data_IF_092932351611
#
_entry.id   IF_092932351611
#
_cell.length_a   1.000
_cell.length_b   1.000
_cell.length_c   1.000
_cell.angle_alpha   90.00
_cell.angle_beta   90.00
_cell.angle_gamma   90.00
#
_symmetry.space_group_name_H-M   'P 1'
#
loop_
_entity.id
_entity.type
_entity.pdbx_description
1 polymer ?
#
# COMPACT_ATOMS: atom_id res chain seq x y z
N UNK A 1 -11.65 -6.50 15.29
CA UNK A 1 -10.15 -5.39 15.48
C UNK A 1 -8.83 -5.97 14.98
N UNK A 2 -8.91 -7.31 14.60
CA UNK A 2 -8.24 -8.61 14.84
C UNK A 2 -7.44 -8.90 13.63
N UNK A 3 -7.78 -8.38 12.24
CA UNK A 3 -7.17 -8.98 11.11
C UNK A 3 -5.90 -8.36 10.57
N UNK A 4 -5.48 -6.66 11.33
CA UNK A 4 -4.65 -5.63 10.71
C UNK A 4 -3.38 -6.63 11.95
N UNK A 5 -3.87 -6.81 12.75
CA UNK A 5 -2.58 -7.32 13.77
C UNK A 5 -1.82 -8.27 13.23
N UNK A 6 -2.24 -9.75 12.55
CA UNK A 6 -2.22 -10.76 12.33
C UNK A 6 -1.31 -10.28 10.71
N UNK A 7 -1.81 -9.89 9.76
CA UNK A 7 -0.69 -9.41 8.70
C UNK A 7 0.77 -8.83 8.70
N UNK A 8 0.58 -7.63 9.91
CA UNK A 8 1.57 -6.92 10.69
C UNK A 8 2.61 -7.92 11.47
N UNK A 9 2.24 -8.95 12.16
CA UNK A 9 3.12 -9.85 12.77
C UNK A 9 3.74 -10.87 11.60
N UNK A 10 3.05 -11.10 10.64
CA UNK A 10 3.84 -12.01 9.56
C UNK A 10 4.85 -11.17 8.75
N UNK A 11 4.42 -9.90 8.36
CA UNK A 11 5.37 -9.00 8.17
C UNK A 11 6.69 -8.78 9.09
N UNK A 12 6.54 -8.95 10.48
CA UNK A 12 7.48 -8.78 10.96
C UNK A 12 8.17 -10.42 11.58
N UNK A 13 8.15 -11.33 11.43
CA UNK A 13 8.06 -12.77 11.30
C UNK A 13 8.88 -12.67 10.65
N UNK A 14 9.16 -12.11 9.12
CA UNK A 14 9.68 -12.36 8.02
C UNK A 14 10.25 -11.37 7.82
N UNK A 15 10.65 -10.80 8.27
CA UNK A 15 11.45 -9.47 7.64
C UNK A 15 12.85 -9.52 7.66
N UNK A 16 13.61 -10.84 7.51
CA UNK A 16 14.84 -11.02 6.80
C UNK A 16 14.72 -11.47 5.32
N UNK A 17 13.31 -11.39 4.93
CA UNK A 17 13.62 -11.58 3.56
C UNK A 17 12.68 -10.50 2.74
N UNK A 18 12.31 -9.35 3.66
CA UNK A 18 12.09 -8.50 2.90
C UNK A 18 13.10 -7.11 3.48
N UNK A 19 13.84 -7.18 4.77
CA UNK A 19 14.73 -5.60 5.04
C UNK A 19 15.45 -5.33 3.40
N UNK A 20 16.31 -5.75 2.66
CA UNK A 20 16.73 -5.63 1.59
C UNK A 20 16.39 -4.56 0.88
N UNK A 21 14.69 -4.37 0.79
CA UNK A 21 14.22 -3.40 0.49
C UNK A 21 14.60 -2.37 0.75
N UNK A 22 15.03 -1.52 2.06
CA UNK A 22 15.57 -0.58 2.60
C UNK A 22 16.62 -0.31 1.72
N UNK A 23 17.73 -0.74 0.91
CA UNK A 23 18.35 -0.42 0.29
C UNK A 23 17.96 0.85 -0.65
N UNK A 24 17.49 0.44 -1.63
CA UNK A 24 17.00 1.65 -2.25
C UNK A 24 16.71 2.91 -1.87
N UNK A 25 16.18 3.08 -1.10
CA UNK A 25 16.52 4.47 -0.43
C UNK A 25 18.07 5.40 0.49
N UNK A 26 18.56 4.14 0.43
CA UNK A 26 20.17 4.84 0.49
C UNK A 26 20.97 5.53 -0.50
N UNK A 27 20.29 5.07 -1.81
CA UNK A 27 20.89 5.45 -3.09
C UNK A 27 20.23 6.46 -3.52
N UNK A 28 21.12 7.14 -4.29
CA UNK A 28 20.50 9.02 -4.51
C UNK A 28 20.02 8.73 -6.22
N UNK A 29 18.88 9.36 -6.48
CA UNK A 29 18.49 9.51 -8.08
C UNK A 29 20.00 9.31 -9.00
N UNK A 30 20.83 9.96 -8.49
CA UNK A 30 22.00 9.41 -10.00
C UNK A 30 22.64 8.24 -9.60
N UNK A 31 22.57 7.73 -8.83
CA UNK A 31 23.44 6.31 -8.12
C UNK A 31 22.40 5.15 -8.62
N UNK A 32 20.99 5.16 -9.33
CA UNK A 32 20.28 4.04 -9.14
C UNK A 32 20.83 3.12 -10.21
N UNK A 33 21.27 3.25 -11.38
CA UNK A 33 21.95 2.23 -12.21
C UNK A 33 22.41 1.41 -11.58
N UNK A 34 23.58 1.96 -10.82
CA UNK A 34 24.64 1.02 -9.59
C UNK A 34 23.94 0.43 -8.93
N UNK A 35 22.62 0.49 -8.21
CA UNK A 35 21.53 -0.52 -7.25
C UNK A 35 20.42 -1.41 -8.49
N UNK A 36 20.42 -0.90 -10.07
CA UNK A 36 19.66 -1.83 -10.94
C UNK A 36 20.48 -2.80 -11.34
N UNK A 37 22.02 -2.34 -11.08
CA UNK A 37 23.39 -3.92 -11.32
C UNK A 37 23.20 -4.92 -10.07
N UNK A 38 22.81 -4.82 -8.74
CA UNK A 38 22.86 -5.44 -7.96
C UNK A 38 22.03 -6.86 -7.92
N UNK A 39 22.42 -7.96 -8.07
CA UNK A 39 22.13 -9.22 -8.07
C UNK A 39 21.73 -9.97 -6.74
N UNK A 40 20.32 -10.24 -6.33
CA UNK A 40 20.62 -10.92 -4.85
C UNK A 40 19.92 -12.37 -5.47
N UNK A 41 20.94 -12.97 -5.06
CA UNK A 41 20.91 -14.99 -5.22
C UNK A 41 19.77 -15.34 -4.12
N UNK A 42 18.50 -15.00 -3.75
CA UNK A 42 17.64 -15.24 -2.63
C UNK A 42 16.39 -16.29 -3.52
N UNK A 43 16.03 -17.44 -3.12
CA UNK A 43 14.93 -18.20 -3.66
C UNK A 43 14.06 -18.12 -2.24
N UNK A 44 13.50 -17.05 -2.16
CA UNK A 44 12.26 -16.80 -1.14
C UNK A 44 10.97 -15.51 -1.78
N UNK A 45 11.51 -15.81 -3.25
CA UNK A 45 10.42 -15.00 -3.84
C UNK A 45 8.38 -15.38 -3.68
N UNK A 46 8.08 -16.31 -3.57
CA UNK A 46 6.73 -16.98 -3.77
C UNK A 46 6.63 -16.30 -2.26
N UNK A 47 7.56 -16.67 -1.24
CA UNK A 47 6.75 -16.37 0.34
C UNK A 47 6.79 -14.93 0.00
N UNK A 48 7.53 -13.83 -0.14
CA UNK A 48 7.65 -12.23 0.03
C UNK A 48 6.54 -11.89 -1.37
N UNK A 49 6.32 -12.80 -2.17
CA UNK A 49 5.05 -11.98 -3.15
C UNK A 49 3.95 -12.45 -2.54
N UNK A 50 3.47 -13.25 -1.63
CA UNK A 50 2.42 -13.59 -0.77
C UNK A 50 2.20 -12.83 -0.13
N UNK A 51 3.41 -12.03 0.40
CA UNK A 51 3.38 -11.13 2.03
C UNK A 51 3.06 -9.81 1.20
N UNK A 52 3.30 -9.53 0.36
CA UNK A 52 3.47 -8.72 -0.79
C UNK A 52 1.51 -8.18 -1.05
N UNK A 53 1.41 -9.09 -1.39
CA UNK A 53 -0.05 -9.65 -2.14
C UNK A 53 -0.99 -8.96 -0.79
N UNK A 54 -0.88 -9.99 0.03
CA UNK A 54 -1.83 -9.41 1.07
C UNK A 54 -1.48 -8.44 2.02
N UNK A 55 -0.16 -7.82 1.92
CA UNK A 55 0.21 -6.47 2.47
C UNK A 55 -1.06 -5.68 1.76
N UNK A 56 -0.96 -5.47 0.38
CA UNK A 56 -1.44 -4.92 -0.63
C UNK A 56 -3.00 -5.02 -0.22
N UNK A 57 -3.41 -5.70 -0.28
CA UNK A 57 -5.22 -6.12 -0.31
C UNK A 57 -5.29 -5.32 1.31
N UNK A 58 -4.85 -5.95 2.34
CA UNK A 58 -5.20 -5.40 3.92
C UNK A 58 -4.74 -4.14 3.98
N UNK A 59 -4.29 -3.39 2.95
CA UNK A 59 -3.49 -1.70 3.31
C UNK A 59 -4.61 -1.20 2.55
N UNK A 60 -5.45 -1.76 1.48
CA UNK A 60 -6.66 -0.89 0.28
C UNK A 60 -8.10 -1.36 1.34
N UNK A 61 -7.79 -2.02 2.37
CA UNK A 61 -9.23 -2.31 3.02
C UNK A 61 -8.96 -1.23 4.55
N UNK A 62 -8.06 -0.77 4.57
CA UNK A 62 -7.88 -0.03 5.67
C UNK A 62 -7.84 1.46 5.55
N UNK A 63 -8.21 1.82 3.88
CA UNK A 63 -8.23 3.30 3.86
C UNK A 63 -8.77 3.81 3.81
N UNK A 64 -10.28 3.78 4.14
CA UNK A 64 -11.81 4.01 4.53
C UNK A 64 -11.19 5.15 5.23
N UNK A 65 -10.81 5.00 6.90
CA UNK A 65 -10.60 6.08 7.93
C UNK A 65 -9.96 7.35 7.55
N UNK A 66 -9.05 7.22 6.73
CA UNK A 66 -8.67 8.24 5.68
C UNK A 66 -9.57 9.30 5.20
N UNK A 67 -10.46 8.78 4.43
CA UNK A 67 -11.47 9.93 3.67
C UNK A 67 -12.25 9.77 5.17
N UNK A 68 -12.79 9.13 5.58
CA UNK A 68 -13.89 9.43 7.03
C UNK A 68 -13.56 10.76 7.50
N UNK A 69 -12.18 11.00 7.96
CA UNK A 69 -11.48 12.25 8.95
C UNK A 69 -11.69 13.14 7.76
N UNK A 70 -10.83 12.75 6.18
CA UNK A 70 -10.95 14.15 5.55
C UNK A 70 -12.29 14.63 5.12
N UNK A 71 -13.46 13.65 5.06
CA UNK A 71 -14.40 14.20 4.65
C UNK A 71 -15.44 15.06 6.39
N UNK A 72 -15.23 14.20 7.59
CA UNK A 72 -15.58 14.74 8.33
C UNK A 72 -14.79 16.55 8.36
N UNK A 73 -13.62 16.83 8.38
CA UNK A 73 -13.40 18.06 8.57
C UNK A 73 -13.35 19.15 7.46
N UNK A 74 -13.67 18.69 6.43
CA UNK A 74 -13.72 19.38 5.27
C UNK A 74 -15.63 19.92 5.01
N UNK A 75 -16.51 18.98 5.76
CA UNK A 75 -17.53 18.90 5.12
C UNK A 75 -18.89 18.48 6.46
N UNK A 76 -17.96 18.25 7.31
CA UNK A 76 -18.79 17.76 9.02
C UNK A 76 -19.71 16.16 8.93
N UNK A 77 -19.25 15.73 8.47
CA UNK A 77 -19.68 14.44 7.60
C UNK A 77 -19.12 13.66 7.54
N UNK A 78 -18.64 12.82 7.96
CA UNK A 78 -17.55 11.26 7.54
C UNK A 78 -17.95 10.74 5.75
N UNK A 79 -19.65 10.55 5.65
CA UNK A 79 -20.02 10.54 4.56
C UNK A 79 -20.15 10.89 3.50
N UNK A 80 -19.59 12.27 3.82
CA UNK A 80 -19.82 13.43 3.06
C UNK A 80 -18.80 13.22 1.91
N UNK A 81 -19.27 12.84 0.10
CA UNK A 81 -18.11 12.94 -0.61
C UNK A 81 -17.49 13.84 -1.28
N UNK A 82 -19.33 15.03 -1.29
CA UNK A 82 -19.01 16.49 -2.03
C UNK A 82 -19.17 15.88 -3.53
N UNK A 83 -18.72 16.97 -4.38
CA UNK A 83 -18.49 16.36 -5.95
C UNK A 83 -17.37 16.78 -6.51
N UNK A 84 -16.46 16.99 -5.70
CA UNK A 84 -14.85 16.27 -6.21
C UNK A 84 -14.84 15.10 -6.08
N UNK A 85 -14.14 14.81 -7.15
CA UNK A 85 -13.76 13.18 -7.34
C UNK A 85 -12.48 13.48 -8.37
N UNK A 86 -11.78 11.85 -8.03
CA UNK A 86 -10.22 11.82 -9.13
C UNK A 86 -10.90 11.60 -10.40
N UNK A 87 -10.17 12.33 -11.27
CA UNK A 87 -10.97 12.14 -12.90
C UNK A 87 -10.89 10.67 -13.39
N UNK A 88 -10.07 9.76 -12.79
CA UNK A 88 -9.74 8.39 -13.43
C UNK A 88 -11.27 7.50 -12.85
N UNK A 89 -11.83 7.97 -12.31
CA UNK A 89 -13.48 7.49 -11.33
C UNK A 89 -14.53 7.71 -12.14
N UNK A 90 -15.00 6.66 -12.81
CA UNK A 90 -16.59 6.51 -13.46
C UNK A 90 -17.40 7.46 -12.81
N UNK A 91 -18.24 8.44 -13.28
CA UNK A 91 -19.34 8.60 -12.34
C UNK A 91 -20.16 7.72 -11.90
N UNK A 92 -20.41 6.84 -12.47
CA UNK A 92 -21.32 5.70 -12.01
C UNK A 92 -20.35 5.02 -10.92
N UNK A 93 -19.18 4.81 -10.48
CA UNK A 93 -18.53 4.31 -9.69
C UNK A 93 -18.25 5.58 -8.24
N UNK A 94 -18.30 6.78 -8.51
CA UNK A 94 -18.43 7.46 -7.56
C UNK A 94 -19.17 7.27 -6.26
N UNK A 95 -18.35 7.03 -5.00
CA UNK A 95 -19.28 6.41 -4.23
C UNK A 95 -20.20 7.64 -3.20
N UNK A 96 -21.41 7.29 -2.78
CA UNK A 96 -21.88 8.46 -2.14
C UNK A 96 -22.22 8.32 -0.38
N UNK A 97 -21.18 7.45 0.17
CA UNK A 97 -20.86 6.97 1.92
C UNK A 97 -19.58 6.30 1.69
N UNK A 98 -19.35 6.08 2.68
CA UNK A 98 -18.22 5.15 3.17
C UNK A 98 -18.44 3.91 2.61
N UNK A 99 -19.66 3.17 3.12
CA UNK A 99 -20.31 1.64 2.29
C UNK A 99 -19.71 1.55 1.24
N UNK A 100 -20.08 2.41 0.33
CA UNK A 100 -19.65 2.64 -0.88
C UNK A 100 -18.52 2.68 -1.28
N UNK A 101 -17.57 3.80 -0.53
CA UNK A 101 -16.36 3.85 -0.93
C UNK A 101 -15.27 2.04 -0.83
N UNK A 102 -15.80 1.70 0.44
CA UNK A 102 -15.24 0.28 0.67
C UNK A 102 -15.69 -1.17 -0.10
N UNK A 103 -16.45 -0.62 -1.49
CA UNK A 103 -16.71 -1.86 -2.23
C UNK A 103 -16.08 -1.05 -3.84
N UNK A 104 -15.67 -0.11 -3.77
CA UNK A 104 -14.53 0.29 -4.67
C UNK A 104 -13.67 -0.48 -5.05
N UNK A 105 -13.38 -0.80 -6.53
CA UNK A 105 -12.09 -1.13 -6.55
C UNK A 105 -10.56 -0.48 -6.00
N UNK A 106 -9.65 -1.33 -5.83
CA UNK A 106 -8.40 -0.97 -5.05
C UNK A 106 -8.01 0.77 -6.03
N UNK A 107 -7.95 0.64 -7.15
CA UNK A 107 -7.30 1.44 -7.80
C UNK A 107 -8.26 2.55 -7.83
N UNK A 108 -9.43 2.75 -7.52
CA UNK A 108 -10.59 3.89 -7.13
C UNK A 108 -10.33 4.67 -5.53
N UNK A 109 -10.00 3.68 -4.79
CA UNK A 109 -9.79 3.89 -3.48
C UNK A 109 -8.62 4.57 -2.94
N UNK A 110 -7.51 4.21 -3.56
CA UNK A 110 -6.10 4.82 -3.69
C UNK A 110 -6.30 5.98 -4.24
N UNK A 111 -7.14 6.02 -5.46
CA UNK A 111 -7.38 7.96 -6.59
C UNK A 111 -7.36 8.83 -5.12
N UNK A 112 -8.92 8.79 -4.06
CA UNK A 112 -9.39 9.16 -3.73
C UNK A 112 -8.32 9.77 -2.00
N UNK A 113 -7.29 8.66 -2.38
CA UNK A 113 -6.69 9.05 -0.67
C UNK A 113 -5.61 9.75 -1.10
N UNK A 114 -5.55 9.75 -2.60
CA UNK A 114 -4.20 10.86 -3.49
C UNK A 114 -4.90 11.84 -3.64
N UNK A 115 -5.91 12.40 -3.20
CA UNK A 115 -6.71 13.41 -3.04
C UNK A 115 -6.72 14.18 -1.56
N UNK A 116 -5.92 13.37 -0.85
CA UNK A 116 -5.76 14.27 0.49
C UNK A 116 -4.21 14.92 0.78
N UNK A 117 -4.33 16.18 1.26
CA UNK A 117 -3.11 16.53 1.32
C UNK A 117 -2.36 16.23 2.01
N UNK A 118 -1.20 15.99 1.83
CA UNK A 118 0.16 14.74 2.49
C UNK A 118 -0.47 13.30 2.65
N UNK A 119 -1.60 12.76 2.11
CA UNK A 119 -1.75 11.46 1.63
C UNK A 119 -1.07 10.81 0.43
N UNK A 120 -0.75 11.94 -0.69
CA UNK A 120 -0.24 11.45 -1.89
C UNK A 120 0.69 10.42 -2.07
N UNK A 121 1.96 10.46 -1.24
CA UNK A 121 2.65 9.12 -1.34
C UNK A 121 2.14 7.66 -1.57
N UNK A 122 0.76 7.47 -0.72
CA UNK A 122 0.08 6.35 -0.34
C UNK A 122 0.10 5.61 -2.27
N UNK A 123 -0.40 6.38 -2.69
CA UNK A 123 -0.50 6.15 -4.06
C UNK A 123 0.56 5.33 -5.22
N UNK A 124 2.07 6.10 -4.37
CA UNK A 124 2.96 5.45 -4.78
C UNK A 124 3.49 3.87 -3.98
N UNK A 125 3.43 3.98 -3.13
CA UNK A 125 3.17 3.04 -2.49
C UNK A 125 2.54 1.98 -2.24
N UNK A 126 1.15 1.82 -2.77
CA UNK A 126 0.04 1.28 -3.17
C UNK A 126 -0.02 1.23 -4.56
N UNK A 127 1.25 0.79 -5.65
CA UNK A 127 0.28 1.02 -7.15
C UNK A 127 -0.49 -0.30 -7.50
N UNK A 128 -1.11 -0.51 -7.82
CA UNK A 128 -2.26 -1.50 -8.33
C UNK A 128 -1.52 -2.17 -9.89
N UNK A 129 -1.18 -1.31 -10.35
CA UNK A 129 -0.20 -2.10 -11.47
C UNK A 129 0.97 -2.72 -11.36
N UNK A 130 1.95 -2.19 -10.10
CA UNK A 130 2.39 -3.19 -10.08
C UNK A 130 2.58 -4.34 -9.13
N UNK A 131 1.22 -4.33 -8.25
CA UNK A 131 0.69 -5.18 -7.46
C UNK A 131 0.03 -6.34 -8.63
N UNK A 132 -0.28 -5.93 -9.84
CA UNK A 132 -1.11 -7.01 -10.85
C UNK A 132 0.04 -7.71 -11.50
N UNK A 133 1.64 -6.84 -11.84
CA UNK A 133 2.85 -7.35 -12.43
C UNK A 133 3.67 -8.48 -11.78
N UNK A 134 3.71 -8.28 -10.44
CA UNK A 134 4.00 -9.24 -9.21
C UNK A 134 3.61 -10.16 -9.02
N UNK A 135 2.15 -9.88 -8.93
CA UNK A 135 1.13 -10.94 -8.60
C UNK A 135 0.73 -11.83 -9.92
N UNK A 136 1.25 -11.55 -10.90
CA UNK A 136 0.89 -12.23 -12.23
C UNK A 136 1.05 -14.22 -11.71
N UNK A 137 0.28 -14.49 -12.36
CA UNK A 137 -0.05 -16.42 -11.72
C UNK A 137 1.97 -17.28 -12.19
N UNK A 138 2.40 -16.33 -13.41
CA UNK A 138 3.57 -16.61 -14.07
C UNK A 138 4.78 -16.31 -13.35
N UNK A 139 4.68 -15.18 -12.62
CA UNK A 139 5.72 -14.31 -12.07
C UNK A 139 6.68 -15.02 -11.42
N UNK A 140 7.69 -15.09 -11.25
CA UNK A 140 8.68 -15.75 -10.92
C UNK A 140 10.33 -15.14 -10.60
N UNK A 141 10.96 -15.73 -9.83
CA UNK A 141 12.35 -15.00 -9.61
C UNK A 141 13.54 -15.64 -10.42
N UNK A 142 13.87 -14.92 -11.59
CA UNK A 142 14.59 -15.85 -12.46
C UNK A 142 16.05 -15.44 -11.45
N UNK A 143 16.66 -16.41 -11.06
CA UNK A 143 17.98 -17.04 -10.31
C UNK A 143 19.12 -16.65 -11.29
N UNK A 144 18.86 -16.52 -12.43
CA UNK A 144 20.20 -15.87 -13.69
C UNK A 144 20.05 -15.12 -14.00
N UNK A 145 19.27 -14.54 -14.07
CA UNK A 145 19.01 -12.60 -13.97
C UNK A 145 18.92 -11.95 -13.09
N UNK A 146 18.82 -12.91 -12.07
CA UNK A 146 18.39 -11.64 -10.47
C UNK A 146 16.85 -10.92 -10.66
N UNK A 147 16.28 -11.58 -11.24
CA UNK A 147 15.00 -10.38 -12.14
C UNK A 147 13.53 -11.08 -11.90
N UNK A 148 12.82 -10.41 -11.77
CA UNK A 148 11.30 -10.83 -11.22
C UNK A 148 10.45 -10.84 -12.54
N UNK A 149 9.99 -11.78 -13.11
CA UNK A 149 9.96 -11.61 -14.36
C UNK A 149 8.41 -12.61 -15.09
N UNK A 150 7.12 -12.22 -15.65
CA UNK A 150 6.81 -12.79 -15.68
C UNK A 150 6.18 -12.78 -17.68
N UNK A 151 5.42 -13.61 -18.38
CA UNK A 151 4.97 -13.77 -19.64
C UNK A 151 4.81 -12.34 -20.12
N UNK A 152 3.84 -11.34 -19.50
CA UNK A 152 3.75 -10.04 -19.79
C UNK A 152 4.58 -8.88 -19.64
N UNK A 153 5.18 -9.59 -18.93
CA UNK A 153 7.10 -8.27 -18.76
C UNK A 153 8.19 -8.94 -18.69
N UNK A 154 9.06 -9.44 -19.47
CA UNK A 154 9.66 -10.63 -19.53
C UNK A 154 11.01 -9.70 -19.46
N UNK A 155 11.25 -8.24 -19.40
CA UNK A 155 12.37 -7.57 -18.92
C UNK A 155 11.83 -6.95 -17.34
N UNK A 156 11.04 -7.60 -17.01
CA UNK A 156 10.82 -7.39 -15.38
C UNK A 156 11.18 -6.40 -14.59
N UNK A 157 11.48 -6.61 -13.69
CA UNK A 157 12.47 -5.62 -12.24
C UNK A 157 13.55 -6.26 -11.60
N UNK A 158 14.09 -5.90 -10.54
CA UNK A 158 15.33 -6.47 -9.99
C UNK A 158 14.68 -7.07 -9.03
N UNK A 159 14.96 -7.89 -8.36
CA UNK A 159 14.63 -8.29 -7.09
C UNK A 159 14.66 -7.55 -6.01
N UNK A 160 15.73 -6.81 -6.08
CA UNK A 160 16.00 -5.63 -4.89
C UNK A 160 14.82 -4.87 -5.25
N UNK A 161 14.78 -4.16 -6.27
CA UNK A 161 13.35 -3.46 -6.66
C UNK A 161 11.82 -3.75 -6.31
N UNK A 162 11.57 -5.40 -6.22
CA UNK A 162 10.44 -5.91 -5.83
C UNK A 162 10.57 -6.11 -4.17
N UNK A 163 11.61 -6.16 -3.66
CA UNK A 163 11.40 -6.15 -1.70
C UNK A 163 11.63 -4.52 -1.50
N UNK A 164 11.60 -3.32 -2.58
CA UNK A 164 11.55 -2.28 -2.19
C UNK A 164 9.86 -1.62 -2.36
N UNK A 165 9.50 -2.28 -3.41
CA UNK A 165 7.59 -2.56 -3.06
C UNK A 165 7.40 -3.17 -2.13
N UNK A 166 7.66 -4.13 -1.59
CA UNK A 166 7.55 -5.08 -0.26
C UNK A 166 7.42 -3.81 0.64
N UNK A 167 8.54 -3.38 0.83
CA UNK A 167 8.55 -1.99 2.05
C UNK A 167 7.97 -0.68 1.72
N UNK A 168 7.61 -0.62 0.96
CA UNK A 168 6.20 -0.11 0.54
C UNK A 168 5.10 -0.14 0.93
N UNK A 169 4.83 -1.26 1.07
CA UNK A 169 3.16 -2.05 1.51
C UNK A 169 3.54 -1.96 3.03
N UNK A 170 4.60 -2.70 4.07
CA UNK A 170 4.87 -2.46 4.98
C UNK A 170 4.55 -0.98 5.53
N UNK A 171 5.06 -0.05 5.05
CA UNK A 171 5.08 1.45 5.54
C UNK A 171 3.08 1.69 5.70
N UNK A 172 2.79 1.92 4.08
CA UNK A 172 1.81 1.86 4.09
C UNK A 172 0.68 1.37 5.20
N UNK A 173 1.29 -0.08 5.40
CA UNK A 173 0.43 -0.44 6.90
C UNK A 173 0.32 -0.05 7.80
N UNK A 174 1.57 0.39 8.30
CA UNK A 174 2.09 1.00 9.03
C UNK A 174 1.93 2.69 9.83
N UNK A 175 1.64 3.04 8.54
CA UNK A 175 0.86 4.52 8.10
C UNK A 175 -0.26 4.61 8.90
N UNK A 176 -1.02 3.39 8.45
CA UNK A 176 -2.93 3.34 8.50
C UNK A 176 -2.91 3.00 9.82
N UNK A 177 -2.36 1.97 10.74
CA UNK A 177 -2.34 1.78 11.76
C UNK A 177 -1.78 2.80 12.70
N UNK A 178 -1.04 3.69 12.54
CA UNK A 178 -0.49 4.87 13.25
C UNK A 178 -2.46 5.81 13.31
N UNK A 179 -2.62 5.95 12.43
CA UNK A 179 -4.00 6.61 11.76
C UNK A 179 -5.29 5.61 12.70
N UNK A 180 -5.52 4.70 12.89
CA UNK A 180 -6.15 3.94 13.67
C UNK A 180 -6.59 3.74 14.77
N UNK A 181 -4.54 4.01 15.72
CA UNK A 181 -4.67 3.98 16.59
C UNK A 181 -4.48 5.83 17.05
N UNK A 182 -4.58 6.64 16.45
CA UNK A 182 -4.85 7.86 16.69
C UNK A 182 -6.54 8.17 17.07
N UNK A 183 -7.06 7.81 15.22
CA UNK A 183 -8.67 7.85 15.32
C UNK A 183 -9.06 7.03 16.95
N UNK A 184 -8.67 5.58 17.39
CA UNK A 184 -9.30 5.25 18.57
C UNK A 184 -8.70 5.96 19.85
N UNK A 185 -7.85 6.46 20.04
CA UNK A 185 -7.75 7.33 21.21
C UNK A 185 -8.18 8.70 21.04
N UNK A 186 -8.44 9.09 20.32
CA UNK A 186 -9.45 10.43 20.31
C UNK A 186 -11.22 10.13 20.35
N UNK A 187 -11.29 8.71 20.14
CA UNK A 187 -12.60 8.49 20.15
C UNK A 187 -13.08 7.70 21.18
N UNK A 188 -12.03 7.89 22.41
CA UNK A 188 -12.46 6.99 23.71
C UNK A 188 -13.08 8.08 24.59
N UNK A 189 -13.49 7.63 25.35
CA UNK A 189 -14.91 8.04 26.34
C UNK A 189 -13.86 9.18 27.45
N UNK A 190 -12.61 8.45 27.71
CA UNK A 190 -12.17 9.18 28.44
C UNK A 190 -11.68 10.62 28.04
N UNK A 191 -11.23 10.90 26.84
CA UNK A 191 -11.12 12.66 26.15
C UNK A 191 -12.23 13.22 26.38
N UNK A 192 -13.72 12.89 26.36
CA UNK A 192 -14.88 13.66 26.54
C UNK A 192 -15.05 14.07 28.17
N UNK A 193 -14.13 13.62 29.07
CA UNK A 193 -14.10 14.08 30.73
C UNK A 193 -13.54 15.59 31.03
N UNK A 194 -13.42 16.42 30.11
CA UNK A 194 -12.85 17.51 30.30
C UNK A 194 -13.82 18.44 30.14
N UNK A 195 -15.27 18.87 30.19
CA UNK A 195 -15.47 19.98 30.39
C UNK A 195 -16.76 19.88 31.21
#
# INVERSE_FOLDING_TARGET
MSFTENSKTVFIEHHESWEMGLLERFFRPSDKSAFEELVLYRDEFSLVRDLYQQGFELACKCLWPLIAAQNSVKRGNPDDFGEVHPDRVPEKQRPKNLDKFDKLPNAYKIAYVAQVPGWEPIESLLNNRRRNTIGHATAHHDLQTGRVVNDENPSGMTYLEFLSEVLGVFEALSTLAQVLRASRVASSPDFDSSE
#
